data_IF_105026122571
#
_entry.id   IF_105026122571
#
_cell.length_a   1.000
_cell.length_b   1.000
_cell.length_c   1.000
_cell.angle_alpha   90.00
_cell.angle_beta   90.00
_cell.angle_gamma   90.00
#
_symmetry.space_group_name_H-M   'P 1'
#
loop_
_entity.id
_entity.type
_entity.pdbx_description
1 polymer ?
#
# COMPACT_ATOMS: atom_id res chain seq x y z
N UNK A 1 -9.25 -50.23 -18.39
CA UNK A 1 -8.04 -50.19 -17.66
C UNK A 1 -7.41 -49.05 -17.39
N UNK A 2 -7.24 -48.20 -18.56
CA UNK A 2 -6.24 -47.09 -18.69
C UNK A 2 -7.00 -45.67 -18.69
N UNK A 3 -8.30 -45.82 -19.12
CA UNK A 3 -9.14 -44.77 -18.64
C UNK A 3 -9.62 -44.17 -18.00
N UNK A 4 -9.61 -44.65 -16.00
CA UNK A 4 -9.98 -44.46 -15.14
C UNK A 4 -8.52 -43.68 -14.41
N UNK A 5 -7.26 -43.87 -14.77
CA UNK A 5 -5.87 -43.24 -14.35
C UNK A 5 -6.12 -42.22 -15.17
N UNK A 6 -6.14 -42.11 -16.37
CA UNK A 6 -5.83 -40.68 -17.36
C UNK A 6 -7.01 -39.49 -16.54
N UNK A 7 -8.49 -39.66 -16.20
CA UNK A 7 -9.29 -39.14 -15.57
C UNK A 7 -8.50 -38.68 -13.93
N UNK A 8 -7.94 -39.48 -13.12
CA UNK A 8 -7.61 -39.23 -12.38
C UNK A 8 -6.68 -38.20 -12.59
N UNK A 9 -5.99 -38.36 -12.96
CA UNK A 9 -4.30 -37.78 -13.31
C UNK A 9 -4.15 -35.97 -14.01
N UNK A 10 -5.97 -35.82 -14.37
CA UNK A 10 -6.61 -34.77 -15.13
C UNK A 10 -7.13 -33.63 -14.22
N UNK A 11 -7.73 -34.77 -12.80
CA UNK A 11 -7.93 -33.68 -12.04
C UNK A 11 -6.87 -33.33 -11.13
N UNK A 12 -5.87 -33.32 -10.96
CA UNK A 12 -4.24 -32.99 -10.49
C UNK A 12 -4.15 -31.93 -11.11
N UNK A 13 -4.21 -31.60 -12.68
CA UNK A 13 -3.77 -30.70 -12.91
C UNK A 13 -4.74 -29.37 -13.14
N UNK A 14 -5.60 -29.31 -12.30
CA UNK A 14 -6.39 -27.75 -11.93
C UNK A 14 -5.26 -26.81 -11.26
N UNK A 15 -5.09 -25.78 -12.66
CA UNK A 15 -3.97 -24.78 -11.42
C UNK A 15 -4.36 -23.84 -10.23
N UNK A 16 -3.13 -24.50 -9.29
CA UNK A 16 -3.75 -23.78 -8.21
C UNK A 16 -3.75 -22.43 -8.75
N UNK A 17 -4.72 -21.33 -8.14
CA UNK A 17 -4.51 -20.30 -8.43
C UNK A 17 -3.96 -19.35 -7.21
N UNK A 18 -2.73 -19.14 -7.42
CA UNK A 18 -1.74 -18.31 -6.52
C UNK A 18 -2.09 -17.25 -6.26
N UNK A 19 -3.19 -16.82 -5.57
CA UNK A 19 -3.64 -14.93 -4.91
C UNK A 19 -2.21 -14.56 -4.27
N UNK A 20 -1.82 -13.32 -5.27
CA UNK A 20 -0.97 -12.57 -4.69
C UNK A 20 -1.51 -11.96 -3.49
N UNK A 21 -2.41 -11.81 -2.87
CA UNK A 21 -3.11 -11.26 -1.81
C UNK A 21 -4.14 -11.57 -1.45
N UNK A 22 -5.01 -10.98 -0.36
CA UNK A 22 -6.46 -11.53 0.04
C UNK A 22 -7.70 -10.59 -0.03
N UNK A 23 -7.44 -9.75 -1.10
CA UNK A 23 -8.68 -8.95 -1.74
C UNK A 23 -9.40 -9.59 -2.56
N UNK A 24 -11.09 -9.15 -1.64
CA UNK A 24 -11.84 -9.74 -2.27
C UNK A 24 -12.87 -8.20 -2.76
N UNK A 25 -12.76 -8.64 -4.28
CA UNK A 25 -14.11 -7.42 -4.90
C UNK A 25 -15.34 -7.50 -4.05
N UNK A 26 -15.41 -6.33 -3.89
CA UNK A 26 -17.27 -5.60 -3.04
C UNK A 26 -16.46 -5.76 -1.46
N UNK A 27 -15.86 -6.18 -0.90
CA UNK A 27 -15.41 -6.26 0.37
C UNK A 27 -14.15 -5.22 0.91
N UNK A 28 -14.50 -5.46 2.20
CA UNK A 28 -13.43 -4.37 2.60
C UNK A 28 -12.29 -5.00 2.73
N UNK A 29 -10.90 -4.94 3.01
CA UNK A 29 -9.38 -4.94 3.32
C UNK A 29 -9.19 -5.68 4.48
N UNK A 30 -8.69 -6.90 4.99
CA UNK A 30 -8.29 -7.47 6.11
C UNK A 30 -8.04 -6.39 7.36
N UNK A 31 -8.56 -6.13 8.33
CA UNK A 31 -8.04 -5.46 9.24
C UNK A 31 -6.77 -5.18 10.00
N UNK A 32 -6.18 -4.03 10.08
CA UNK A 32 -4.63 -3.79 9.95
C UNK A 32 -4.44 -1.85 10.72
N UNK A 33 -3.44 -2.79 12.06
CA UNK A 33 -3.16 -1.06 12.47
C UNK A 33 -1.67 -1.03 12.54
N UNK A 34 -1.45 0.49 12.43
CA UNK A 34 0.44 1.01 12.00
C UNK A 34 0.16 1.66 13.27
N UNK A 35 0.71 1.31 14.53
CA UNK A 35 1.05 2.04 15.46
C UNK A 35 2.87 2.44 16.06
N UNK A 36 3.66 1.80 15.02
CA UNK A 36 5.04 1.74 15.09
C UNK A 36 5.66 3.38 14.61
N UNK A 37 4.75 3.82 13.67
CA UNK A 37 5.01 5.31 12.99
C UNK A 37 3.26 5.26 12.51
N UNK A 38 3.03 4.93 11.76
CA UNK A 38 1.61 5.26 10.85
C UNK A 38 1.75 6.42 10.35
N UNK A 39 0.51 7.37 10.32
CA UNK A 39 0.24 8.34 9.63
C UNK A 39 1.25 9.68 9.97
N UNK A 40 2.04 9.86 8.85
CA UNK A 40 2.45 11.04 8.60
C UNK A 40 1.88 12.36 8.53
N UNK A 41 1.71 13.15 9.95
CA UNK A 41 0.89 14.44 9.80
C UNK A 41 2.11 15.66 9.77
N UNK A 42 1.76 16.73 8.82
CA UNK A 42 2.27 18.12 8.81
C UNK A 42 1.33 19.09 9.34
N UNK A 43 2.02 19.77 10.06
CA UNK A 43 1.21 20.93 10.95
C UNK A 43 2.50 22.21 11.24
N UNK A 44 1.74 23.31 10.31
CA UNK A 44 2.95 24.33 10.92
C UNK A 44 4.64 23.93 10.61
N UNK A 45 4.64 23.12 9.54
CA UNK A 45 6.60 22.80 8.83
C UNK A 45 6.42 21.93 9.77
N UNK A 46 5.76 21.36 10.77
CA UNK A 46 6.42 20.05 11.16
C UNK A 46 6.05 18.67 11.38
N UNK A 47 6.62 17.64 11.31
CA UNK A 47 6.16 16.50 10.78
C UNK A 47 6.00 16.07 12.31
N UNK A 48 5.21 14.84 12.45
CA UNK A 48 4.84 13.99 13.40
C UNK A 48 4.09 13.09 12.74
N UNK A 49 3.60 11.47 13.61
CA UNK A 49 3.02 10.37 13.36
C UNK A 49 2.22 10.53 14.87
N UNK A 50 0.98 9.73 13.76
CA UNK A 50 -0.10 9.18 14.72
C UNK A 50 -0.44 7.87 14.50
N UNK A 51 -1.16 6.66 15.46
CA UNK A 51 -1.91 6.14 14.69
C UNK A 51 -2.86 5.65 13.73
N UNK A 52 -2.55 4.94 12.82
CA UNK A 52 -3.51 4.15 11.48
C UNK A 52 -3.93 2.74 11.43
N UNK A 53 -5.28 2.65 10.89
CA UNK A 53 -5.58 1.73 10.35
C UNK A 53 -6.59 1.55 9.35
N UNK A 54 -6.94 0.42 9.08
CA UNK A 54 -7.74 0.32 7.65
C UNK A 54 -9.08 0.71 7.61
N UNK A 55 -9.80 1.36 9.08
CA UNK A 55 -10.91 1.38 9.04
C UNK A 55 -10.92 2.95 8.13
N UNK A 56 -9.89 3.57 8.62
CA UNK A 56 -10.00 5.10 8.27
C UNK A 56 -9.74 5.19 6.61
N UNK A 57 -9.78 3.82 5.83
CA UNK A 57 -9.83 4.12 4.39
C UNK A 57 -11.45 4.16 3.61
N UNK A 58 -12.28 4.27 4.97
CA UNK A 58 -13.83 4.68 4.46
C UNK A 58 -13.70 5.78 4.24
N UNK A 59 -15.18 6.65 3.66
CA UNK A 59 -15.44 7.96 3.46
C UNK A 59 -14.96 8.20 2.20
N UNK A 60 -14.09 8.13 1.41
CA UNK A 60 -13.64 8.46 0.39
C UNK A 60 -13.31 7.37 -1.24
N UNK A 61 -13.13 8.30 -2.17
CA UNK A 61 -12.78 6.99 -2.81
C UNK A 61 -11.20 6.97 -2.79
N UNK A 62 -10.39 6.32 -2.96
CA UNK A 62 -8.78 6.13 -2.86
C UNK A 62 -8.03 5.24 -3.64
N UNK A 63 -7.31 5.56 -4.13
CA UNK A 63 -6.18 4.85 -4.31
C UNK A 63 -5.21 4.49 -3.26
N UNK A 64 -5.15 3.45 -3.16
CA UNK A 64 -4.17 3.22 -2.32
C UNK A 64 -3.20 2.46 -2.56
N UNK A 65 -1.35 2.63 -2.60
CA UNK A 65 -0.52 2.23 -3.32
C UNK A 65 0.70 2.11 -1.76
N UNK A 66 0.96 0.71 -1.53
CA UNK A 66 1.59 -0.38 -1.05
C UNK A 66 2.85 0.11 -1.39
N UNK A 67 4.08 0.31 -1.54
CA UNK A 67 5.28 0.18 -1.50
C UNK A 67 6.56 0.14 -0.30
N UNK A 68 7.68 -0.32 -0.88
CA UNK A 68 8.53 -0.81 -0.36
C UNK A 68 9.54 0.69 -0.08
N UNK A 69 10.20 0.95 0.72
CA UNK A 69 11.08 1.89 1.33
C UNK A 69 12.21 2.26 0.39
N UNK A 70 12.07 2.22 -0.81
CA UNK A 70 12.99 2.00 -1.51
C UNK A 70 12.78 2.97 -3.26
N UNK A 71 13.37 4.21 -3.51
CA UNK A 71 13.13 5.06 -4.78
C UNK A 71 12.63 4.30 -5.96
N UNK A 72 12.98 3.23 -6.10
CA UNK A 72 12.60 2.63 -7.45
C UNK A 72 11.21 2.03 -7.52
N UNK A 73 11.04 1.67 -5.72
CA UNK A 73 9.72 1.31 -5.82
C UNK A 73 8.41 2.40 -6.27
N UNK A 74 8.99 3.67 -6.00
CA UNK A 74 7.88 5.07 -6.11
C UNK A 74 8.02 4.83 -8.10
N UNK A 75 9.15 4.69 -9.00
CA UNK A 75 8.82 5.00 -9.84
C UNK A 75 7.72 3.82 -10.58
N UNK A 76 7.53 2.73 -10.35
CA UNK A 76 6.38 1.70 -11.65
C UNK A 76 5.59 2.26 -11.17
N UNK A 77 4.95 3.46 -10.31
CA UNK A 77 3.81 3.89 -10.55
C UNK A 77 3.37 5.42 -10.60
N UNK A 78 4.62 6.03 -11.23
CA UNK A 78 5.19 7.37 -11.03
C UNK A 78 4.16 7.98 -12.67
N UNK A 79 3.59 6.88 -13.81
CA UNK A 79 2.71 7.30 -14.75
C UNK A 79 1.25 7.50 -14.57
N UNK A 80 0.79 6.77 -13.27
CA UNK A 80 -0.33 6.12 -12.50
C UNK A 80 -0.84 7.67 -11.82
N UNK A 81 0.33 8.17 -11.17
CA UNK A 81 0.43 9.25 -9.89
C UNK A 81 0.10 10.70 -11.00
N UNK A 82 1.18 10.34 -11.81
CA UNK A 82 0.58 11.60 -12.57
C UNK A 82 -0.60 12.15 -13.22
N UNK A 83 -1.05 10.88 -13.94
CA UNK A 83 -2.58 10.81 -14.05
C UNK A 83 -3.42 11.19 -13.55
N UNK A 84 -3.81 10.86 -12.15
CA UNK A 84 -3.93 11.15 -10.97
C UNK A 84 -4.33 12.53 -10.59
N UNK A 85 -2.79 13.24 -10.90
CA UNK A 85 -2.69 15.02 -10.75
C UNK A 85 -3.45 15.23 -11.59
N UNK A 86 -3.35 15.17 -12.90
CA UNK A 86 -3.95 15.90 -14.08
C UNK A 86 -5.42 15.91 -13.84
N UNK A 87 -6.06 15.14 -13.53
CA UNK A 87 -7.48 14.35 -13.06
C UNK A 87 -7.99 15.26 -12.24
N UNK A 88 -7.12 16.24 -11.51
CA UNK A 88 -8.11 17.15 -10.25
C UNK A 88 -9.33 16.87 -9.63
N UNK A 89 -8.95 15.56 -9.08
CA UNK A 89 -10.07 14.73 -8.15
C UNK A 89 -9.90 16.19 -6.94
N UNK A 90 -11.72 16.25 -6.79
CA UNK A 90 -11.73 16.73 -5.29
C UNK A 90 -11.38 16.36 -4.26
N UNK A 91 -10.69 17.10 -3.09
CA UNK A 91 -9.77 16.03 -1.82
C UNK A 91 -10.39 15.98 -0.88
N UNK A 92 -11.94 16.09 -1.11
CA UNK A 92 -13.25 15.95 0.10
C UNK A 92 -13.49 14.51 0.00
N UNK A 93 -13.75 14.29 -2.05
CA UNK A 93 -14.51 13.05 -1.92
C UNK A 93 -13.09 11.84 -2.44
N UNK A 94 -11.94 12.13 -2.84
CA UNK A 94 -11.13 11.38 -3.04
C UNK A 94 -9.75 11.60 -2.19
N UNK A 95 -8.81 10.05 -2.05
CA UNK A 95 -7.84 10.48 -1.08
C UNK A 95 -6.45 9.88 -2.10
N UNK A 96 -5.28 9.95 -2.32
CA UNK A 96 -4.86 8.78 -2.66
C UNK A 96 -3.74 8.39 -1.47
N UNK A 97 -3.60 7.16 -0.78
CA UNK A 97 -3.00 6.79 0.45
C UNK A 97 -1.45 5.79 0.02
N UNK A 98 -0.71 5.94 0.52
CA UNK A 98 0.72 5.61 -0.21
C UNK A 98 0.78 5.07 1.53
N UNK A 99 1.17 3.47 1.17
CA UNK A 99 1.57 3.19 2.39
C UNK A 99 3.01 2.36 2.28
N UNK A 100 4.08 3.10 2.97
CA UNK A 100 5.27 2.91 2.62
C UNK A 100 6.03 1.86 3.73
N UNK A 101 6.44 0.84 3.48
CA UNK A 101 6.70 -0.72 3.98
C UNK A 101 8.22 -0.53 4.28
N UNK A 102 8.56 -0.01 4.99
CA UNK A 102 10.00 0.14 5.36
C UNK A 102 10.74 -0.63 5.87
N UNK A 103 10.17 -1.52 6.25
CA UNK A 103 10.87 -3.46 6.85
C UNK A 103 11.51 -3.64 5.38
N UNK A 104 11.29 -2.89 4.23
CA UNK A 104 11.66 -3.81 2.93
C UNK A 104 13.01 -2.83 3.11
N UNK A 105 13.50 -1.63 3.18
CA UNK A 105 14.40 -0.62 2.87
C UNK A 105 15.69 -1.16 2.99
N UNK A 106 16.50 -0.42 2.45
CA UNK A 106 18.06 -0.81 1.83
C UNK A 106 18.69 -0.13 3.34
N UNK A 107 19.42 -1.64 3.93
CA UNK A 107 19.80 -1.06 5.25
C UNK A 107 20.85 0.12 5.18
N UNK A 108 20.66 1.09 6.09
CA UNK A 108 21.41 2.42 5.78
C UNK A 108 20.60 4.01 5.38
N UNK A 109 19.56 3.37 4.59
CA UNK A 109 19.03 4.11 3.55
C UNK A 109 18.02 4.99 4.25
N UNK A 110 17.66 4.56 5.63
CA UNK A 110 16.45 5.20 6.52
C UNK A 110 16.03 6.56 6.22
N UNK A 111 17.20 7.18 6.42
CA UNK A 111 17.37 8.79 6.11
C UNK A 111 16.75 9.50 5.22
N UNK A 112 17.06 8.80 4.00
CA UNK A 112 16.93 9.22 2.40
C UNK A 112 15.46 9.06 2.10
N UNK A 113 14.77 7.42 2.68
CA UNK A 113 13.78 7.38 2.57
C UNK A 113 12.80 8.45 3.70
N UNK A 114 13.22 8.56 4.44
CA UNK A 114 11.94 9.50 5.44
C UNK A 114 12.29 10.86 4.47
N UNK A 115 13.26 11.49 4.06
CA UNK A 115 12.91 13.08 3.76
C UNK A 115 12.43 12.97 2.28
N UNK A 116 12.51 11.81 1.74
CA UNK A 116 11.28 11.50 0.69
C UNK A 116 10.14 11.38 0.76
N UNK A 117 9.61 10.79 1.94
CA UNK A 117 8.51 10.63 2.16
C UNK A 117 7.51 12.43 3.30
N UNK A 118 8.67 13.04 3.37
CA UNK A 118 8.43 14.13 4.48
C UNK A 118 8.13 15.47 2.99
N UNK A 119 9.04 15.24 1.65
CA UNK A 119 9.29 16.01 0.83
C UNK A 119 7.88 16.24 -0.12
N UNK A 120 7.49 14.82 0.21
CA UNK A 120 6.08 14.29 -1.25
C UNK A 120 4.99 15.08 -0.47
N UNK A 121 5.03 14.77 1.26
CA UNK A 121 3.94 15.39 2.22
C UNK A 121 4.03 16.96 1.91
N UNK A 122 5.07 17.50 1.98
CA UNK A 122 4.78 19.26 1.55
C UNK A 122 4.55 19.42 0.35
N UNK A 123 4.90 18.77 -0.81
CA UNK A 123 4.46 18.94 -1.81
C UNK A 123 2.92 18.68 -2.27
N UNK A 124 2.56 18.20 -1.25
CA UNK A 124 1.20 17.09 -1.83
C UNK A 124 0.56 17.00 -0.12
N UNK A 125 0.49 18.06 0.54
CA UNK A 125 -0.21 17.91 1.83
C UNK A 125 -1.55 17.42 1.79
N UNK A 126 -2.48 17.20 1.03
CA UNK A 126 -3.76 16.39 0.83
C UNK A 126 -3.30 14.78 0.44
N UNK A 127 -2.74 14.55 0.17
CA UNK A 127 -2.01 13.03 0.37
C UNK A 127 -2.06 12.69 1.85
N UNK A 128 -2.26 11.20 1.94
CA UNK A 128 -2.01 10.60 2.66
C UNK A 128 -0.85 9.69 2.85
N UNK A 129 0.17 9.91 3.73
CA UNK A 129 0.98 9.23 3.77
C UNK A 129 1.43 7.94 5.32
N UNK A 130 1.29 7.28 4.97
CA UNK A 130 1.40 5.66 5.79
C UNK A 130 2.93 4.97 6.14
N UNK A 131 3.53 5.57 7.61
CA UNK A 131 5.16 4.65 7.19
C UNK A 131 5.08 3.51 8.05
N UNK A 132 5.20 2.51 7.25
CA UNK A 132 4.89 0.80 8.42
C UNK A 132 5.96 0.24 8.41
N UNK A 133 6.80 -0.11 9.34
CA UNK A 133 8.23 -0.18 10.07
C UNK A 133 8.52 -1.66 10.11
N UNK A 134 7.55 -2.10 10.25
CA UNK A 134 7.07 -3.58 10.31
C UNK A 134 6.63 -4.69 9.87
N UNK A 135 6.01 -4.00 9.00
CA UNK A 135 5.81 -4.53 7.37
C UNK A 135 3.92 -5.05 7.86
N UNK A 136 3.56 -4.57 8.49
CA UNK A 136 1.94 -5.39 9.52
C UNK A 136 1.17 -5.47 8.14
N UNK A 137 0.84 -4.28 7.44
CA UNK A 137 -0.26 -4.46 6.18
C UNK A 137 0.34 -5.49 5.20
N UNK A 138 1.93 -5.51 4.94
CA UNK A 138 2.20 -6.39 3.75
C UNK A 138 2.02 -8.09 4.86
N UNK A 139 2.23 -8.15 5.70
CA UNK A 139 1.53 -9.53 6.66
C UNK A 139 -0.08 -9.64 6.27
N UNK A 140 -0.91 -8.42 6.53
CA UNK A 140 -2.07 -8.71 7.19
C UNK A 140 -2.89 -9.29 5.75
N UNK A 141 -2.35 -8.27 4.36
CA UNK A 141 -3.29 -8.33 3.20
C UNK A 141 -2.32 -9.32 2.69
N UNK A 142 -1.29 -9.93 2.88
CA UNK A 142 -0.38 -10.97 1.92
C UNK A 142 0.09 -10.58 0.81
N UNK A 143 0.35 -9.10 1.08
CA UNK A 143 1.11 -8.63 -0.45
C UNK A 143 2.73 -8.94 -0.81
#
# INVERSE_FOLDING_TARGET
MTLRSILAASLLLLPLLATAHNFVDGQRVAPVGVADRGELILDNDKFSYKNWNSAQLAGKVRVVQHIAGRSSAKEKNANLIEAIKAAGFPHDRYQTTTIVNTDDAIPGTGMFVRNSIESNKKLFPWSQFIVDSNGLVRKAWQL
#
